data_IF_159929433264
#
_entry.id   IF_159929433264
#
_cell.length_a   1.000
_cell.length_b   1.000
_cell.length_c   1.000
_cell.angle_alpha   90.00
_cell.angle_beta   90.00
_cell.angle_gamma   90.00
#
_symmetry.space_group_name_H-M   'P 1'
#
loop_
_entity.id
_entity.type
_entity.pdbx_description
1 polymer ?
#
# COMPACT_ATOMS: atom_id res chain seq x y z
N UNK A 1 14.76 7.78 1.40
CA UNK A 1 15.07 9.46 1.96
C UNK A 1 14.12 8.89 3.45
N UNK A 2 15.09 9.12 4.49
CA UNK A 2 14.20 10.15 5.63
C UNK A 2 13.58 9.01 6.78
N UNK A 3 12.49 8.54 6.63
CA UNK A 3 11.56 7.78 7.13
C UNK A 3 11.83 6.38 8.16
N UNK A 4 12.93 5.74 7.58
CA UNK A 4 12.83 4.45 8.02
C UNK A 4 13.62 4.74 9.85
N UNK A 5 14.38 5.83 10.03
CA UNK A 5 15.47 5.95 11.14
C UNK A 5 14.47 6.84 11.99
N UNK A 6 13.89 7.94 11.85
CA UNK A 6 13.01 8.57 12.41
C UNK A 6 11.50 7.42 13.49
N UNK A 7 11.36 6.61 12.41
CA UNK A 7 10.03 6.18 12.59
C UNK A 7 10.41 4.72 13.62
N UNK A 8 12.06 4.58 13.73
CA UNK A 8 12.67 3.32 14.51
C UNK A 8 12.83 4.07 15.46
N UNK A 9 13.32 5.50 15.83
CA UNK A 9 13.73 6.37 16.30
C UNK A 9 12.35 6.63 17.42
N UNK A 10 11.39 6.44 17.22
CA UNK A 10 10.25 6.22 17.91
C UNK A 10 9.45 5.37 18.28
N UNK A 11 9.53 4.40 17.47
CA UNK A 11 9.59 3.04 17.87
C UNK A 11 10.44 2.58 19.52
N UNK A 12 11.86 2.96 19.19
CA UNK A 12 12.20 2.56 20.18
C UNK A 12 12.14 3.84 21.82
N UNK A 13 11.61 4.64 21.61
CA UNK A 13 11.58 5.91 22.31
C UNK A 13 9.92 5.83 22.66
N UNK A 14 9.04 5.91 22.37
CA UNK A 14 7.45 5.96 21.99
C UNK A 14 6.91 4.99 21.72
N UNK A 15 7.07 3.66 22.33
CA UNK A 15 6.18 2.65 21.39
C UNK A 15 5.43 2.21 21.54
N UNK A 16 4.21 2.97 22.40
CA UNK A 16 2.97 3.21 22.45
C UNK A 16 2.28 3.98 21.04
N UNK A 17 2.72 5.14 20.26
CA UNK A 17 2.03 6.15 19.57
C UNK A 17 3.01 5.09 17.86
N UNK A 18 4.13 4.50 18.04
CA UNK A 18 4.36 3.98 17.32
C UNK A 18 3.48 2.68 16.29
N UNK A 19 3.18 3.13 15.40
CA UNK A 19 2.30 1.87 14.39
C UNK A 19 3.16 0.25 14.57
N UNK A 20 2.88 -0.50 14.52
CA UNK A 20 3.25 -1.70 14.38
C UNK A 20 3.02 -2.60 12.89
N UNK A 21 4.25 -2.81 12.34
CA UNK A 21 3.73 -3.14 10.81
C UNK A 21 3.97 -4.93 10.32
N UNK A 22 3.60 -5.53 11.92
CA UNK A 22 3.50 -7.12 11.81
C UNK A 22 2.01 -7.32 12.20
N UNK A 23 1.35 -6.25 11.80
CA UNK A 23 0.33 -6.63 12.87
C UNK A 23 -1.01 -5.71 11.89
N UNK A 24 -2.26 -6.26 12.07
CA UNK A 24 -3.52 -5.84 10.96
C UNK A 24 -3.39 -3.92 11.61
N UNK A 25 -4.38 -3.03 11.72
CA UNK A 25 -4.34 -1.59 11.94
C UNK A 25 -5.49 -1.81 13.00
N UNK A 26 -5.01 -1.18 13.49
CA UNK A 26 -5.90 -1.51 15.57
C UNK A 26 -6.99 -0.50 15.47
N UNK A 27 -7.45 0.23 14.72
CA UNK A 27 -8.39 1.09 14.79
C UNK A 27 -9.57 1.15 13.70
N UNK A 28 -11.01 0.59 13.82
CA UNK A 28 -11.92 0.79 12.97
C UNK A 28 -11.54 1.65 11.65
N UNK A 29 -11.39 0.89 10.26
CA UNK A 29 -11.57 1.68 9.12
C UNK A 29 -12.59 3.00 9.09
N UNK A 30 -13.45 2.76 9.23
CA UNK A 30 -14.12 3.57 9.07
C UNK A 30 -14.57 4.89 10.33
N UNK A 31 -13.65 4.75 11.18
CA UNK A 31 -13.27 5.76 12.51
C UNK A 31 -12.62 7.08 11.77
N UNK A 32 -13.01 8.23 11.87
CA UNK A 32 -12.92 9.47 11.58
C UNK A 32 -13.21 10.44 10.40
N UNK A 33 -14.07 9.01 9.15
CA UNK A 33 -14.78 9.53 7.90
C UNK A 33 -16.12 10.08 8.33
N UNK A 34 -16.75 10.81 7.53
CA UNK A 34 -17.92 11.18 7.63
C UNK A 34 -19.06 10.47 6.41
N UNK A 35 -18.23 9.95 6.09
CA UNK A 35 -18.85 9.14 4.63
C UNK A 35 -18.39 7.49 4.57
N UNK A 36 -18.72 6.54 4.15
CA UNK A 36 -18.60 5.06 3.93
C UNK A 36 -17.25 5.18 3.23
N UNK A 37 -15.89 4.42 3.55
CA UNK A 37 -15.30 4.57 2.52
C UNK A 37 -15.53 3.87 1.59
N UNK A 38 -15.22 4.13 -0.13
CA UNK A 38 -15.28 3.07 -1.02
C UNK A 38 -13.76 1.73 -0.55
N UNK A 39 -14.52 0.63 -0.74
CA UNK A 39 -13.47 -0.45 -0.78
C UNK A 39 -12.94 -0.34 -2.25
N UNK A 40 -11.73 -0.72 -2.44
CA UNK A 40 -10.79 -1.21 -3.35
C UNK A 40 -11.50 -2.25 -4.71
N UNK A 41 -11.62 -2.03 -5.67
CA UNK A 41 -12.18 -2.89 -6.55
C UNK A 41 -11.06 -3.30 -7.37
N UNK A 42 -10.77 -4.73 -7.30
CA UNK A 42 -9.65 -5.98 -8.01
C UNK A 42 -10.39 -5.87 -9.41
N UNK A 43 -9.93 -5.38 -10.21
CA UNK A 43 -9.77 -5.49 -11.51
C UNK A 43 -10.14 -6.80 -12.32
N UNK A 44 -8.86 -7.62 -11.90
CA UNK A 44 -8.66 -8.67 -12.56
C UNK A 44 -9.03 -9.90 -11.53
N UNK A 45 -9.95 -10.98 -12.49
CA UNK A 45 -10.09 -12.28 -11.85
C UNK A 45 -9.15 -13.29 -11.59
N UNK A 46 -8.96 -14.02 -10.06
CA UNK A 46 -8.20 -15.18 -9.87
C UNK A 46 -7.96 -16.03 -10.96
N UNK A 47 -8.31 -16.42 -12.17
CA UNK A 47 -7.90 -17.26 -13.12
C UNK A 47 -7.15 -16.66 -13.89
N UNK A 48 -7.44 -15.42 -14.52
CA UNK A 48 -6.38 -14.73 -15.08
C UNK A 48 -5.15 -14.16 -14.46
N UNK A 49 -4.88 -14.29 -13.56
CA UNK A 49 -3.85 -14.21 -12.38
C UNK A 49 -2.90 -15.32 -12.96
N UNK A 50 -3.56 -16.86 -12.41
CA UNK A 50 -3.34 -17.69 -12.76
C UNK A 50 -2.49 -18.28 -14.18
N UNK A 51 -3.09 -18.03 -14.86
CA UNK A 51 -3.00 -18.31 -16.34
C UNK A 51 -1.60 -17.80 -16.90
N UNK A 52 -1.44 -16.26 -16.45
CA UNK A 52 -0.09 -15.30 -16.24
C UNK A 52 0.98 -15.87 -15.64
N UNK A 53 0.86 -16.90 -14.78
CA UNK A 53 1.81 -17.56 -13.41
C UNK A 53 2.49 -16.09 -12.36
N UNK A 54 1.44 -15.35 -12.34
CA UNK A 54 1.78 -14.62 -11.85
C UNK A 54 2.64 -14.80 -10.47
N UNK A 55 3.92 -14.01 -9.54
CA UNK A 55 3.90 -14.62 -8.06
C UNK A 55 3.13 -13.88 -7.12
N UNK A 56 2.98 -14.75 -5.89
CA UNK A 56 2.17 -13.75 -5.26
C UNK A 56 2.80 -12.54 -4.67
N UNK A 57 3.54 -12.00 -4.73
CA UNK A 57 3.88 -10.12 -4.09
C UNK A 57 2.95 -9.41 -5.50
N UNK A 58 3.09 -10.45 -6.83
CA UNK A 58 2.61 -9.46 -7.92
C UNK A 58 1.16 -9.41 -8.20
N UNK A 59 0.15 -10.37 -7.22
CA UNK A 59 -1.15 -10.47 -7.31
C UNK A 59 -1.69 -9.71 -6.28
N UNK A 60 -1.32 -7.83 -6.79
CA UNK A 60 -2.37 -7.10 -5.65
C UNK A 60 -2.77 -6.26 -6.72
N UNK A 61 -3.64 -5.42 -6.13
CA UNK A 61 -4.74 -4.02 -7.19
C UNK A 61 -3.95 -3.82 -8.34
N UNK A 62 -2.89 -4.08 -8.38
CA UNK A 62 -2.11 -3.28 -9.79
C UNK A 62 -1.89 -4.67 -10.89
N UNK A 63 -2.11 -5.78 -10.94
CA UNK A 63 -1.94 -6.91 -11.29
C UNK A 63 -2.82 -6.42 -12.62
N UNK A 64 -3.94 -5.27 -12.83
CA UNK A 64 -4.00 -5.70 -14.61
C UNK A 64 -3.76 -4.64 -15.15
N UNK A 65 -2.36 -4.00 -15.23
CA UNK A 65 -1.53 -3.52 -15.31
C UNK A 65 -0.46 -4.06 -16.15
N UNK A 66 0.24 -5.19 -15.22
CA UNK A 66 1.07 -6.36 -15.45
C UNK A 66 1.02 -7.32 -16.38
N UNK A 67 -0.51 -7.75 -16.72
CA UNK A 67 -0.65 -8.51 -17.24
C UNK A 67 -0.29 -7.88 -18.97
N UNK A 68 -1.13 -6.96 -19.30
CA UNK A 68 -0.30 -6.02 -20.81
C UNK A 68 0.80 -6.14 -20.61
N UNK A 69 1.62 -5.58 -19.56
CA UNK A 69 3.18 -5.62 -19.87
C UNK A 69 4.10 -7.32 -20.25
N UNK A 70 3.43 -8.15 -19.56
CA UNK A 70 3.85 -9.23 -19.64
C UNK A 70 3.61 -9.69 -21.19
N UNK A 71 2.71 -9.45 -21.58
CA UNK A 71 2.10 -9.50 -22.90
C UNK A 71 3.25 -8.57 -24.04
N UNK A 72 2.90 -7.32 -23.53
CA UNK A 72 4.14 -6.78 -24.75
C UNK A 72 5.48 -7.35 -24.55
N UNK A 73 6.28 -7.76 -23.86
CA UNK A 73 7.38 -8.44 -23.44
C UNK A 73 7.39 -9.20 -24.19
N UNK A 74 6.42 -10.30 -24.44
CA UNK A 74 6.51 -11.49 -24.94
C UNK A 74 5.88 -11.17 -26.22
N UNK A 75 5.98 -10.29 -26.78
CA UNK A 75 5.80 -10.01 -28.28
C UNK A 75 6.66 -9.46 -28.88
N UNK A 76 7.38 -8.56 -27.95
CA UNK A 76 8.48 -8.00 -28.55
C UNK A 76 9.51 -8.18 -28.24
N UNK A 77 9.54 -9.21 -27.99
CA UNK A 77 11.46 -9.97 -27.36
C UNK A 77 12.26 -9.92 -28.79
N UNK A 78 13.36 -9.86 -28.61
CA UNK A 78 14.71 -9.33 -27.45
C UNK A 78 13.96 -7.88 -26.95
N UNK A 79 14.07 -7.00 -27.87
CA UNK A 79 13.68 -5.51 -27.61
C UNK A 79 12.81 -5.21 -26.83
N UNK A 80 11.99 -5.56 -26.30
CA UNK A 80 10.89 -5.43 -25.34
C UNK A 80 11.20 -4.07 -24.10
N UNK A 81 12.26 -4.05 -23.77
CA UNK A 81 12.81 -2.99 -22.72
C UNK A 81 12.71 -1.54 -23.21
N UNK A 82 13.04 -1.57 -24.83
CA UNK A 82 12.29 0.52 -25.25
C UNK A 82 10.68 -0.15 -25.77
N UNK A 83 10.31 -0.87 -26.51
CA UNK A 83 8.91 -1.01 -27.14
C UNK A 83 7.71 -0.81 -26.11
N UNK A 84 7.70 -1.72 -24.75
CA UNK A 84 6.82 -1.66 -23.98
C UNK A 84 7.03 -0.86 -22.50
N UNK A 85 7.57 0.51 -22.88
CA UNK A 85 8.18 1.56 -21.64
C UNK A 85 6.79 2.52 -21.39
N UNK A 86 5.75 2.69 -21.96
CA UNK A 86 4.28 2.67 -22.01
C UNK A 86 3.52 1.52 -20.65
N UNK A 87 3.61 0.87 -21.06
CA UNK A 87 2.83 0.03 -20.10
C UNK A 87 3.65 -0.38 -19.06
N UNK A 88 5.12 0.04 -18.86
CA UNK A 88 5.89 -0.18 -17.60
C UNK A 88 5.79 0.57 -16.83
N UNK A 89 5.72 2.05 -17.38
CA UNK A 89 5.08 3.30 -17.11
C UNK A 89 3.89 3.09 -16.33
N UNK A 90 3.04 2.80 -16.91
CA UNK A 90 1.38 2.56 -16.45
C UNK A 90 1.59 1.73 -15.01
N UNK A 91 1.95 0.83 -14.91
CA UNK A 91 2.07 -0.62 -13.47
C UNK A 91 3.10 0.54 -12.89
N UNK A 92 4.38 0.91 -13.20
CA UNK A 92 5.33 1.95 -12.52
C UNK A 92 4.10 2.83 -11.59
N UNK A 93 3.56 3.42 -12.20
CA UNK A 93 2.75 4.59 -11.50
C UNK A 93 1.62 3.91 -10.64
N UNK A 94 0.98 2.75 -10.81
CA UNK A 94 0.42 2.51 -9.93
C UNK A 94 0.92 1.31 -8.72
N UNK A 95 1.50 1.27 -8.84
CA UNK A 95 2.63 0.35 -7.59
C UNK A 95 2.84 1.72 -6.80
N UNK A 96 3.69 2.55 -7.73
CA UNK A 96 3.61 3.61 -6.87
C UNK A 96 2.43 4.62 -5.53
N UNK A 97 1.35 4.82 -6.43
CA UNK A 97 -0.04 5.04 -5.80
C UNK A 97 -0.65 4.24 -5.03
N UNK A 98 -0.31 2.81 -4.76
CA UNK A 98 -0.41 1.74 -4.26
C UNK A 98 0.14 2.10 -2.52
N UNK A 99 1.99 2.63 -2.96
CA UNK A 99 2.67 2.57 -1.74
C UNK A 99 2.01 3.92 -1.12
N UNK A 100 1.48 4.67 -1.52
CA UNK A 100 1.56 6.10 -1.20
C UNK A 100 0.27 5.81 -0.41
N UNK A 101 -0.71 4.99 -0.90
CA UNK A 101 -2.02 5.05 0.15
C UNK A 101 -1.30 4.03 1.47
N UNK A 102 -0.31 2.86 1.70
CA UNK A 102 0.42 2.40 2.73
C UNK A 102 0.85 3.42 3.66
N UNK A 103 1.22 4.75 3.21
CA UNK A 103 1.97 5.41 3.90
C UNK A 103 0.84 6.03 4.75
N UNK A 104 -0.12 6.85 4.23
CA UNK A 104 -1.65 7.04 4.62
C UNK A 104 -1.62 6.42 5.50
N UNK A 105 -2.21 4.84 5.52
CA UNK A 105 -3.00 4.08 6.04
C UNK A 105 -1.53 3.96 7.29
N UNK A 106 -0.30 3.90 7.54
CA UNK A 106 0.47 3.73 8.32
C UNK A 106 0.45 5.30 9.33
N UNK A 107 0.46 6.50 8.68
CA UNK A 107 0.47 7.64 8.84
C UNK A 107 -1.34 8.20 9.76
N UNK A 108 -2.19 7.46 9.49
CA UNK A 108 -3.50 7.02 10.49
C UNK A 108 -3.15 6.51 11.63
N UNK A 109 -2.93 5.48 11.11
CA UNK A 109 -2.45 4.64 12.52
C UNK A 109 -1.97 5.62 13.78
N UNK A 110 -0.70 6.19 13.48
CA UNK A 110 0.16 6.94 14.31
C UNK A 110 -0.57 8.18 14.99
N UNK A 111 -1.30 9.12 13.95
CA UNK A 111 -2.14 10.27 14.47
C UNK A 111 -3.25 9.75 15.23
N UNK A 112 -3.71 8.17 15.17
CA UNK A 112 -4.94 7.86 16.06
C UNK A 112 -4.38 7.64 17.39
N UNK A 113 -3.65 6.93 17.18
CA UNK A 113 -2.75 6.55 18.81
C UNK A 113 -2.66 7.65 19.43
N UNK A 114 -1.35 8.57 18.95
CA UNK A 114 -1.28 9.81 19.71
C UNK A 114 -2.54 10.74 20.09
N UNK A 115 -3.51 10.94 19.57
CA UNK A 115 -4.87 11.50 19.67
C UNK A 115 -5.38 10.62 20.89
N UNK A 116 -5.57 9.32 21.08
CA UNK A 116 -5.71 8.07 21.91
C UNK A 116 -4.67 8.77 23.47
N UNK A 117 -3.69 8.33 23.42
CA UNK A 117 -2.36 8.79 24.37
C UNK A 117 -3.37 10.51 24.76
N UNK A 118 -3.11 11.33 23.99
CA UNK A 118 -4.09 12.74 24.36
C UNK A 118 -4.86 12.75 25.30
N UNK A 119 -6.00 12.02 24.95
CA UNK A 119 -7.48 11.96 25.14
C UNK A 119 -7.36 10.91 26.72
N UNK A 120 -6.24 10.01 26.89
CA UNK A 120 -6.22 9.01 28.33
C UNK A 120 -5.86 10.32 28.96
N UNK A 121 -4.58 11.08 29.02
CA UNK A 121 -4.03 12.11 29.41
C UNK A 121 -4.87 13.31 30.15
N UNK A 122 -5.84 13.13 29.60
CA UNK A 122 -6.64 14.37 29.69
C UNK A 122 -7.84 13.94 30.79
N UNK A 123 -8.38 12.63 30.46
CA UNK A 123 -9.00 12.06 31.58
C UNK A 123 -8.55 11.74 32.80
N UNK A 124 -7.14 11.52 32.74
CA UNK A 124 -6.47 11.09 34.15
C UNK A 124 -5.86 12.50 34.81
N UNK A 125 -5.91 13.74 34.40
CA UNK A 125 -5.69 14.91 34.70
C UNK A 125 -7.27 14.96 35.62
#
# INVERSE_FOLDING_TARGET
MGTKLSVSIEGTTKPEIAPRVDRPPTFDPQAGFPKPRKVREMKVSWEEMDQFHLKPGQRDYCAHLLIPLIKCQRANAPFAGHMCDSERGAWDKCEYEDYIMRIKEFERERRLLMRKQRKEAMAAA
#
